data_IF_774370789104
#
_entry.id   IF_774370789104
#
_cell.length_a   1.000
_cell.length_b   1.000
_cell.length_c   1.000
_cell.angle_alpha   90.00
_cell.angle_beta   90.00
_cell.angle_gamma   90.00
#
_symmetry.space_group_name_H-M   'P 1'
#
loop_
_entity.id
_entity.type
_entity.pdbx_description
1 polymer ?
#
# COMPACT_ATOMS: atom_id res chain seq x y z
N UNK A 1 29.84 12.93 -50.68
CA UNK A 1 29.53 12.15 -50.17
C UNK A 1 28.03 12.01 -49.85
N UNK A 2 27.53 11.17 -49.61
CA UNK A 2 25.84 11.21 -49.84
C UNK A 2 25.24 10.04 -48.89
N UNK A 3 24.21 9.97 -48.57
CA UNK A 3 22.75 9.68 -47.80
C UNK A 3 23.30 9.49 -45.83
N UNK A 4 22.53 10.11 -45.64
CA UNK A 4 20.56 9.65 -45.92
C UNK A 4 20.59 8.71 -44.69
N UNK A 5 19.54 9.20 -43.44
CA UNK A 5 18.54 8.48 -42.94
C UNK A 5 18.09 8.49 -41.54
N UNK A 6 16.67 9.82 -41.44
CA UNK A 6 15.31 9.35 -41.46
C UNK A 6 14.46 8.84 -39.88
N UNK A 7 14.33 10.07 -39.32
CA UNK A 7 13.07 9.71 -38.75
C UNK A 7 11.67 10.71 -38.71
N UNK A 8 10.66 9.78 -39.58
CA UNK A 8 9.67 10.06 -39.90
C UNK A 8 8.51 10.68 -38.84
N UNK A 9 7.53 11.87 -38.79
CA UNK A 9 6.78 11.75 -37.90
C UNK A 9 5.69 11.02 -38.23
N UNK A 10 5.24 10.27 -37.04
CA UNK A 10 3.82 9.88 -37.45
C UNK A 10 2.81 10.47 -36.28
N UNK A 11 2.28 11.07 -37.16
CA UNK A 11 1.27 12.02 -36.71
C UNK A 11 -0.47 10.87 -36.56
N UNK A 12 -1.26 10.66 -35.86
CA UNK A 12 -2.71 9.93 -35.93
C UNK A 12 -3.64 10.76 -34.92
N UNK A 13 -4.81 11.07 -35.47
CA UNK A 13 -5.56 11.98 -34.88
C UNK A 13 -6.76 11.50 -33.97
N UNK A 14 -7.14 12.60 -32.54
CA UNK A 14 -8.50 11.87 -31.73
C UNK A 14 -9.20 12.33 -32.52
N UNK A 15 -10.73 11.49 -33.09
CA UNK A 15 -11.55 12.04 -33.81
C UNK A 15 -12.37 12.44 -32.62
N UNK A 16 -13.42 13.14 -33.28
CA UNK A 16 -14.80 14.68 -32.27
C UNK A 16 -15.22 13.66 -31.59
N UNK A 17 -15.50 13.87 -30.82
CA UNK A 17 -17.04 13.56 -30.05
C UNK A 17 -17.57 14.36 -28.94
N UNK A 18 -18.91 14.93 -28.93
CA UNK A 18 -19.10 16.37 -28.09
C UNK A 18 -20.05 15.96 -27.39
N UNK A 19 -20.70 16.84 -26.86
CA UNK A 19 -21.20 17.50 -25.67
C UNK A 19 -21.78 16.83 -24.55
N UNK A 20 -21.70 16.93 -23.70
CA UNK A 20 -22.87 17.67 -22.41
C UNK A 20 -22.23 18.33 -21.44
N UNK A 21 -22.69 19.28 -20.52
CA UNK A 21 -22.80 19.57 -19.43
C UNK A 21 -21.84 20.43 -18.60
N UNK A 22 -22.33 21.33 -18.07
CA UNK A 22 -21.41 22.10 -16.90
C UNK A 22 -20.05 22.07 -16.37
N UNK A 23 -20.37 23.95 -16.43
CA UNK A 23 -19.35 24.65 -15.60
C UNK A 23 -19.01 23.82 -14.38
N UNK A 24 -17.72 23.94 -14.00
CA UNK A 24 -16.92 24.75 -12.45
C UNK A 24 -15.58 24.51 -12.68
N UNK A 25 -15.15 25.63 -12.25
CA UNK A 25 -14.25 25.76 -11.98
C UNK A 25 -12.93 24.71 -11.37
N UNK A 26 -11.63 24.68 -11.05
CA UNK A 26 -11.10 23.81 -10.28
C UNK A 26 -10.30 25.03 -9.07
N UNK A 27 -11.12 25.71 -8.33
CA UNK A 27 -10.95 25.96 -7.13
C UNK A 27 -10.17 24.73 -6.31
N UNK A 28 -9.27 24.71 -6.21
CA UNK A 28 -8.40 23.57 -5.30
C UNK A 28 -8.55 24.77 -3.92
N UNK A 29 -9.42 24.24 -3.23
CA UNK A 29 -9.62 24.35 -1.59
C UNK A 29 -8.96 23.43 -0.84
N UNK A 30 -7.46 23.22 -0.63
CA UNK A 30 -6.76 22.86 0.40
C UNK A 30 -7.21 23.18 1.89
N UNK A 31 -8.63 22.92 2.01
CA UNK A 31 -9.17 23.19 3.35
C UNK A 31 -8.49 22.42 4.38
N UNK A 32 -6.96 23.35 5.29
CA UNK A 32 -6.08 22.70 6.05
C UNK A 32 -7.28 22.71 7.21
N UNK A 33 -7.87 21.63 7.74
CA UNK A 33 -8.66 21.84 9.20
C UNK A 33 -7.34 21.63 10.22
N UNK A 34 -6.49 23.48 10.56
CA UNK A 34 -5.59 23.94 11.01
C UNK A 34 -6.71 22.90 12.69
N UNK A 35 -6.35 22.29 13.05
CA UNK A 35 -6.56 21.93 14.70
C UNK A 35 -6.22 23.38 15.75
N UNK A 36 -7.77 23.87 16.31
CA UNK A 36 -6.84 25.17 17.32
C UNK A 36 -5.50 24.48 17.62
N UNK A 37 -4.51 26.09 17.39
CA UNK A 37 -3.33 25.70 18.02
C UNK A 37 -3.72 26.49 19.49
N UNK A 38 -3.06 25.58 20.28
CA UNK A 38 -3.00 25.50 21.66
C UNK A 38 -2.72 27.15 22.14
N UNK A 39 -3.14 28.26 21.58
CA UNK A 39 -2.89 29.41 21.89
C UNK A 39 -2.95 30.09 22.97
N UNK A 40 -2.35 29.92 23.35
CA UNK A 40 -2.02 31.41 24.93
C UNK A 40 -3.62 31.99 25.35
N UNK A 41 -4.37 31.19 26.03
CA UNK A 41 -5.61 31.59 26.59
C UNK A 41 -5.10 32.64 28.19
N UNK A 42 -4.30 33.55 27.69
CA UNK A 42 -3.49 33.63 28.99
C UNK A 42 -4.52 34.55 29.64
N UNK A 43 -5.01 35.53 29.16
CA UNK A 43 -6.02 36.52 28.79
C UNK A 43 -7.19 36.13 29.73
N UNK A 44 -7.66 34.66 29.42
CA UNK A 44 -9.04 34.12 30.36
C UNK A 44 -8.40 34.17 31.31
N UNK A 45 -7.51 33.72 31.92
CA UNK A 45 -7.04 32.69 33.37
C UNK A 45 -6.35 33.83 34.12
N UNK A 46 -5.85 35.37 33.43
CA UNK A 46 -5.63 35.99 34.64
C UNK A 46 -6.54 37.00 35.40
N UNK A 47 -7.01 36.38 36.70
CA UNK A 47 -7.32 37.39 37.90
C UNK A 47 -6.35 38.61 37.94
N UNK A 48 -6.61 39.63 37.66
CA UNK A 48 -5.68 40.63 38.39
C UNK A 48 -6.09 40.93 39.84
N UNK A 49 -4.89 40.67 40.98
CA UNK A 49 -6.10 41.69 41.89
C UNK A 49 -5.67 42.64 41.92
N UNK A 50 -7.40 42.77 42.97
CA UNK A 50 -7.29 44.39 43.95
C UNK A 50 -5.75 44.90 43.81
N UNK A 51 -6.20 46.61 43.81
CA UNK A 51 -5.19 47.34 43.99
C UNK A 51 -4.79 47.22 45.51
N UNK A 52 -3.41 46.86 45.71
CA UNK A 52 -3.17 46.70 46.66
C UNK A 52 -2.59 48.02 47.64
N UNK A 53 -3.58 48.27 48.83
CA UNK A 53 -3.76 49.53 49.76
C UNK A 53 -2.13 49.44 50.78
N UNK A 54 -1.51 48.43 50.71
CA UNK A 54 -0.67 47.79 51.53
C UNK A 54 0.50 48.74 51.67
N UNK A 55 0.89 49.42 50.20
CA UNK A 55 2.27 50.34 50.33
C UNK A 55 1.53 51.69 50.78
N UNK A 56 0.52 52.25 50.88
CA UNK A 56 0.36 53.40 51.52
C UNK A 56 -0.40 53.63 52.76
N UNK A 57 -0.34 52.22 53.63
CA UNK A 57 -0.30 52.19 54.96
C UNK A 57 0.48 52.01 56.41
N UNK A 58 1.78 52.47 55.86
CA UNK A 58 2.75 52.36 56.55
C UNK A 58 2.92 54.20 57.53
N UNK A 59 2.44 54.02 58.86
CA UNK A 59 2.69 55.17 59.34
C UNK A 59 3.64 55.07 60.75
N UNK A 60 4.85 55.65 60.42
CA UNK A 60 5.74 55.59 61.08
C UNK A 60 6.08 56.09 62.42
N UNK A 61 6.81 54.69 63.20
CA UNK A 61 5.88 54.98 64.76
C UNK A 61 7.17 55.78 65.51
N UNK A 62 6.31 56.40 66.24
CA UNK A 62 7.15 57.78 67.01
C UNK A 62 8.33 57.56 67.80
N UNK A 63 8.11 56.22 68.61
CA UNK A 63 9.53 55.92 69.93
C UNK A 63 9.88 54.52 68.97
N UNK A 64 11.69 54.36 69.04
CA UNK A 64 12.33 54.09 68.56
C UNK A 64 12.38 52.63 69.26
N UNK A 65 12.29 52.34 70.54
CA UNK A 65 11.31 50.65 70.95
C UNK A 65 10.78 49.83 69.87
N UNK A 66 9.58 50.74 70.20
CA UNK A 66 7.98 50.19 69.37
C UNK A 66 8.63 49.87 68.42
N UNK A 67 9.03 50.86 67.09
CA UNK A 67 9.62 50.36 65.95
C UNK A 67 10.39 49.12 65.77
N UNK A 68 11.22 49.18 66.55
CA UNK A 68 12.36 48.05 66.80
C UNK A 68 11.33 46.44 66.70
N UNK A 69 10.22 46.39 68.04
CA UNK A 69 9.31 45.65 68.41
C UNK A 69 8.57 44.83 67.14
N UNK A 70 8.13 46.24 66.50
CA UNK A 70 6.89 46.14 65.03
C UNK A 70 7.61 45.39 64.05
N UNK A 71 9.08 46.23 63.67
CA UNK A 71 9.76 45.63 62.74
C UNK A 71 9.94 43.67 63.11
N UNK A 72 10.41 43.79 64.19
CA UNK A 72 10.90 42.22 64.42
C UNK A 72 9.71 41.12 64.36
N UNK A 73 8.90 41.69 64.83
CA UNK A 73 7.56 40.72 64.67
C UNK A 73 7.10 40.84 62.83
N UNK A 74 7.10 41.88 62.57
CA UNK A 74 7.20 41.70 60.69
C UNK A 74 7.65 40.90 59.52
N UNK A 75 8.97 40.71 60.21
CA UNK A 75 10.45 39.84 60.19
C UNK A 75 10.12 38.58 60.63
N UNK A 76 9.90 38.51 61.34
CA UNK A 76 9.04 36.75 61.94
C UNK A 76 7.98 36.58 61.04
N UNK A 77 7.31 37.24 61.00
CA UNK A 77 5.80 36.66 60.31
C UNK A 77 5.76 36.49 59.13
N UNK A 78 6.71 37.19 58.64
CA UNK A 78 6.88 37.53 56.91
C UNK A 78 7.93 35.78 56.47
N UNK A 79 8.82 35.74 57.40
CA UNK A 79 9.38 34.77 57.37
C UNK A 79 8.73 33.20 57.71
N UNK A 80 7.93 32.92 58.45
CA UNK A 80 6.56 32.55 58.17
C UNK A 80 5.76 32.04 57.36
N UNK A 81 5.47 33.11 57.13
CA UNK A 81 4.45 33.08 55.31
C UNK A 81 5.06 32.93 54.36
N UNK A 82 6.15 33.29 54.05
CA UNK A 82 7.00 32.56 53.04
C UNK A 82 7.72 31.22 52.62
N UNK A 83 7.80 30.86 54.48
CA UNK A 83 8.38 29.36 54.30
C UNK A 83 7.06 28.71 54.37
N UNK A 84 5.67 29.14 54.81
CA UNK A 84 4.41 28.45 54.40
C UNK A 84 4.24 28.40 52.81
N UNK A 85 4.25 29.35 52.41
CA UNK A 85 4.30 29.52 50.62
C UNK A 85 5.01 28.15 50.23
N UNK A 86 5.90 28.88 50.59
CA UNK A 86 7.46 27.81 49.61
C UNK A 86 7.34 26.30 49.92
N UNK A 87 6.41 25.69 51.15
CA UNK A 87 6.00 24.30 51.26
C UNK A 87 4.96 23.77 50.37
N UNK A 88 3.85 24.57 50.10
CA UNK A 88 2.67 24.60 49.69
C UNK A 88 3.20 24.38 47.93
N UNK A 89 4.04 25.39 47.43
CA UNK A 89 4.43 25.29 46.02
C UNK A 89 5.06 24.08 45.66
N UNK A 90 6.24 23.82 46.46
CA UNK A 90 6.80 22.53 46.46
C UNK A 90 6.04 21.53 46.64
N UNK A 91 4.78 21.01 47.25
CA UNK A 91 3.77 20.23 47.45
C UNK A 91 3.21 19.90 45.68
N UNK A 92 2.82 21.30 45.60
CA UNK A 92 2.24 21.43 44.04
C UNK A 92 2.98 20.89 43.20
N UNK A 93 3.97 21.18 42.53
CA UNK A 93 4.91 20.63 41.78
C UNK A 93 5.27 19.65 42.08
N UNK A 94 5.01 18.62 43.12
CA UNK A 94 5.14 17.41 43.18
C UNK A 94 4.30 16.70 42.46
N UNK A 95 2.98 16.76 42.98
CA UNK A 95 1.56 16.66 42.84
C UNK A 95 1.56 16.21 41.25
N UNK A 96 2.09 17.79 40.33
CA UNK A 96 2.25 17.81 39.12
C UNK A 96 3.13 16.69 38.51
N UNK A 97 4.27 16.54 39.14
CA UNK A 97 5.67 15.62 38.36
C UNK A 97 4.65 14.51 38.65
N UNK A 98 4.09 13.75 39.79
CA UNK A 98 3.42 12.55 39.50
C UNK A 98 1.98 12.43 39.04
N UNK A 99 1.33 13.38 38.54
CA UNK A 99 0.11 13.45 37.52
C UNK A 99 0.93 13.36 36.13
N UNK A 100 2.36 13.52 35.72
CA UNK A 100 2.83 13.63 34.09
C UNK A 100 3.10 12.58 34.15
N UNK A 101 3.68 11.81 35.47
CA UNK A 101 4.12 10.40 35.36
C UNK A 101 3.25 9.43 35.30
N UNK A 102 1.60 9.91 35.87
CA UNK A 102 0.80 8.69 35.73
C UNK A 102 0.48 8.44 34.22
N UNK A 103 0.45 9.96 33.31
CA UNK A 103 -0.31 10.35 32.36
C UNK A 103 0.99 9.52 31.34
N UNK A 104 2.31 9.90 31.64
CA UNK A 104 3.08 9.23 30.46
C UNK A 104 3.37 7.64 30.37
N UNK A 105 3.01 6.82 31.45
CA UNK A 105 2.81 5.23 31.92
C UNK A 105 1.65 4.89 31.25
N UNK A 106 0.62 5.69 31.60
CA UNK A 106 -0.86 5.38 31.04
C UNK A 106 -0.24 5.30 29.44
N UNK A 107 0.26 7.00 28.71
CA UNK A 107 0.28 7.07 27.10
C UNK A 107 1.51 5.06 26.59
N UNK A 108 2.61 5.32 27.34
CA UNK A 108 3.26 4.46 27.40
C UNK A 108 2.49 2.62 26.80
N UNK A 109 1.59 2.20 28.09
CA UNK A 109 0.76 0.79 27.86
C UNK A 109 0.24 1.43 26.62
N UNK A 110 -0.74 1.86 26.47
CA UNK A 110 -1.39 2.17 25.24
C UNK A 110 -0.94 1.82 24.47
N UNK A 111 0.63 2.49 23.78
CA UNK A 111 1.04 2.17 22.74
C UNK A 111 2.10 0.76 22.65
N UNK A 112 2.03 -0.52 23.56
CA UNK A 112 2.56 -1.03 24.00
C UNK A 112 1.82 -1.64 23.06
N UNK A 113 0.51 -1.81 24.05
CA UNK A 113 -0.70 -2.96 23.47
C UNK A 113 -1.11 -2.71 21.79
N UNK A 114 -1.09 -1.20 21.55
CA UNK A 114 -1.48 -1.18 20.16
C UNK A 114 -0.41 -1.43 19.14
N UNK A 115 1.08 -1.92 19.88
CA UNK A 115 2.19 -2.23 19.02
C UNK A 115 1.99 -3.82 18.58
N UNK A 116 1.81 -3.96 20.26
CA UNK A 116 1.45 -5.67 20.02
C UNK A 116 0.59 -6.46 19.38
N UNK A 117 -1.06 -5.49 19.30
CA UNK A 117 -1.81 -5.44 18.22
C UNK A 117 -1.17 -5.54 16.79
N UNK A 118 -0.66 -4.40 16.40
CA UNK A 118 -0.29 -4.50 15.05
C UNK A 118 0.74 -5.33 14.75
N UNK A 119 1.81 -5.88 15.31
CA UNK A 119 2.51 -7.02 15.73
C UNK A 119 1.72 -8.35 14.92
N UNK A 120 0.74 -8.79 15.94
CA UNK A 120 -0.02 -10.00 16.02
C UNK A 120 -0.51 -9.87 14.20
N UNK A 121 -1.42 -8.80 13.71
CA UNK A 121 -2.46 -8.50 12.98
C UNK A 121 -1.32 -8.26 11.37
N UNK A 122 0.08 -7.89 11.54
CA UNK A 122 1.12 -8.36 10.47
C UNK A 122 1.37 -10.13 10.62
N UNK A 123 1.45 -10.29 11.79
CA UNK A 123 2.07 -11.94 11.69
C UNK A 123 0.83 -13.02 10.96
N UNK A 124 -0.38 -12.31 11.05
CA UNK A 124 -1.55 -13.19 10.85
C UNK A 124 -1.47 -13.21 9.31
N UNK A 125 -1.79 -11.85 8.72
CA UNK A 125 -1.55 -11.36 7.37
C UNK A 125 -0.72 -12.24 6.56
N UNK A 126 1.10 -12.28 6.76
CA UNK A 126 2.33 -12.63 6.64
C UNK A 126 1.80 -14.03 6.55
N UNK A 127 1.00 -14.91 7.47
CA UNK A 127 0.80 -15.94 7.37
C UNK A 127 -0.13 -16.44 6.16
N UNK A 128 -1.21 -15.88 5.80
CA UNK A 128 -2.42 -15.77 5.00
C UNK A 128 -1.43 -15.73 4.08
N UNK A 129 -0.83 -14.33 3.40
CA UNK A 129 -0.16 -14.46 2.40
C UNK A 129 0.92 -15.62 2.08
N UNK A 130 1.39 -16.44 2.89
CA UNK A 130 2.48 -17.52 3.02
C UNK A 130 1.43 -18.57 2.17
N UNK A 131 0.33 -19.09 3.04
CA UNK A 131 -0.54 -19.99 2.73
C UNK A 131 -1.18 -20.04 0.84
N UNK A 132 -1.85 -18.50 0.39
CA UNK A 132 -1.83 -18.38 -0.48
C UNK A 132 -0.60 -18.60 -1.38
N UNK A 133 0.99 -18.65 -1.56
CA UNK A 133 1.91 -18.24 -2.28
C UNK A 133 1.59 -20.25 -2.30
N UNK A 134 1.67 -21.12 -1.33
CA UNK A 134 1.85 -22.34 -1.22
C UNK A 134 0.52 -22.83 -2.25
N UNK A 135 -0.50 -22.21 -2.09
CA UNK A 135 -1.89 -22.74 -2.79
C UNK A 135 -0.97 -21.99 -4.44
N UNK A 136 -0.99 -21.22 -4.95
CA UNK A 136 -0.28 -20.63 -5.81
C UNK A 136 0.49 -21.36 -6.75
N UNK A 137 1.23 -22.50 -6.26
CA UNK A 137 2.60 -22.67 -6.58
C UNK A 137 1.88 -24.72 -6.88
N UNK A 138 0.70 -24.83 -5.55
CA UNK A 138 -0.01 -26.03 -6.12
C UNK A 138 -0.91 -26.22 -7.44
N UNK A 139 -1.18 -24.87 -7.85
CA UNK A 139 -2.21 -24.84 -9.19
C UNK A 139 -1.45 -24.78 -10.18
N UNK A 140 -0.01 -23.89 -10.06
CA UNK A 140 0.87 -23.70 -11.15
C UNK A 140 1.55 -25.25 -11.29
N UNK A 141 1.55 -26.19 -10.54
CA UNK A 141 1.94 -27.37 -10.49
C UNK A 141 1.22 -28.69 -11.34
N UNK A 142 -0.76 -28.24 -10.93
CA UNK A 142 -1.41 -29.07 -11.49
C UNK A 142 -2.07 -28.30 -13.15
N UNK A 143 -1.61 -27.33 -13.38
CA UNK A 143 -1.43 -26.23 -15.00
C UNK A 143 -0.55 -27.07 -15.69
N UNK A 144 0.82 -27.23 -15.29
CA UNK A 144 1.70 -27.83 -16.02
C UNK A 144 1.71 -29.83 -16.17
N UNK A 145 0.87 -30.06 -15.37
CA UNK A 145 0.53 -31.47 -15.43
C UNK A 145 -0.51 -31.81 -16.41
N UNK A 146 -1.35 -30.90 -16.77
CA UNK A 146 -2.90 -30.75 -17.55
C UNK A 146 -1.96 -30.00 -18.78
N UNK A 147 -1.37 -29.34 -19.02
CA UNK A 147 -0.30 -29.06 -20.34
C UNK A 147 -0.09 -30.39 -21.32
N UNK A 148 1.21 -30.80 -19.73
CA UNK A 148 1.82 -32.40 -20.47
C UNK A 148 1.32 -33.14 -20.69
N UNK A 149 -0.13 -33.59 -20.09
CA UNK A 149 -0.91 -34.61 -20.80
C UNK A 149 -1.52 -34.42 -22.27
N UNK A 150 -2.26 -32.76 -22.02
CA UNK A 150 -2.58 -32.54 -23.54
C UNK A 150 -1.51 -32.83 -24.60
N UNK A 151 -0.47 -32.54 -24.42
CA UNK A 151 0.85 -32.49 -25.47
C UNK A 151 1.06 -34.15 -25.31
N UNK A 152 0.93 -34.60 -24.47
CA UNK A 152 0.62 -36.45 -25.21
C UNK A 152 -0.33 -36.42 -25.50
N UNK A 153 -1.66 -36.26 -25.90
CA UNK A 153 -2.80 -36.61 -26.38
C UNK A 153 -2.46 -35.93 -27.48
N UNK A 154 -2.03 -34.49 -28.23
CA UNK A 154 -1.85 -34.39 -29.06
C UNK A 154 -0.70 -34.78 -29.87
N UNK A 155 0.42 -35.64 -29.61
CA UNK A 155 1.19 -36.36 -29.98
C UNK A 155 1.11 -37.81 -30.63
N UNK A 156 -0.02 -38.27 -29.57
CA UNK A 156 -0.65 -39.87 -30.20
C UNK A 156 -1.39 -39.24 -31.09
N UNK A 157 -2.39 -38.46 -31.56
CA UNK A 157 -3.14 -38.29 -32.46
C UNK A 157 -2.62 -37.89 -33.43
N UNK A 158 -1.43 -36.73 -33.50
CA UNK A 158 -0.49 -36.82 -34.33
C UNK A 158 0.11 -37.96 -34.99
N UNK A 159 0.95 -39.00 -34.28
CA UNK A 159 1.90 -40.19 -34.82
C UNK A 159 0.44 -41.06 -35.36
N UNK A 160 -0.81 -41.08 -34.65
CA UNK A 160 -2.06 -41.87 -35.66
C UNK A 160 -2.07 -41.80 -37.08
N UNK A 161 -2.32 -40.19 -36.91
CA UNK A 161 -2.63 -39.24 -38.50
C UNK A 161 -1.39 -39.81 -39.15
N UNK A 162 -0.46 -39.67 -39.02
CA UNK A 162 0.69 -39.96 -39.57
C UNK A 162 1.10 -41.66 -40.22
N UNK A 163 0.33 -42.27 -39.02
CA UNK A 163 0.65 -44.11 -39.44
C UNK A 163 -0.69 -44.57 -40.34
N UNK A 164 -2.20 -43.46 -40.27
CA UNK A 164 -3.69 -43.39 -40.99
C UNK A 164 -2.33 -43.32 -43.05
N UNK A 165 -1.95 -41.98 -42.86
CA UNK A 165 -1.55 -41.35 -44.34
C UNK A 165 -0.64 -42.31 -44.83
N UNK A 166 0.07 -43.00 -43.85
CA UNK A 166 0.96 -43.70 -44.61
C UNK A 166 0.78 -45.63 -44.94
N UNK A 167 -0.61 -45.93 -44.40
CA UNK A 167 -1.61 -47.05 -44.74
C UNK A 167 -2.18 -46.73 -45.92
N UNK A 168 -3.00 -45.52 -46.26
CA UNK A 168 -3.32 -44.71 -46.86
C UNK A 168 -2.78 -44.75 -48.58
N UNK A 169 -1.56 -44.53 -48.14
CA UNK A 169 -0.45 -44.06 -49.34
C UNK A 169 0.08 -45.82 -49.70
N UNK A 170 0.47 -46.83 -48.75
CA UNK A 170 0.68 -47.97 -49.38
C UNK A 170 -0.37 -48.61 -49.87
N UNK A 171 -1.95 -48.49 -49.10
CA UNK A 171 -2.17 -49.34 -49.93
C UNK A 171 -2.97 -48.46 -51.25
N UNK A 172 -3.11 -47.21 -51.74
CA UNK A 172 -3.04 -46.97 -53.23
C UNK A 172 -1.86 -47.60 -54.06
N UNK A 173 -0.35 -47.17 -53.66
CA UNK A 173 0.53 -47.62 -54.25
C UNK A 173 -0.08 -49.44 -54.78
N UNK A 174 -0.49 -49.53 -53.78
CA UNK A 174 -0.80 -51.62 -53.87
C UNK A 174 -1.89 -51.66 -55.14
N UNK A 175 -2.79 -50.74 -54.89
CA UNK A 175 -4.07 -50.71 -56.05
C UNK A 175 -3.38 -50.07 -57.37
N UNK A 176 -2.82 -49.12 -57.44
CA UNK A 176 -1.77 -49.24 -58.46
C UNK A 176 -0.68 -49.99 -58.85
N UNK A 177 -0.22 -50.69 -58.00
CA UNK A 177 1.01 -51.87 -58.78
C UNK A 177 0.45 -52.89 -58.91
N UNK A 178 -1.28 -53.04 -58.73
CA UNK A 178 -1.87 -54.58 -58.88
C UNK A 178 -2.08 -54.63 -60.97
N UNK A 179 -1.92 -52.74 -61.33
CA UNK A 179 -2.02 -52.69 -62.76
C UNK A 179 -1.15 -52.59 -63.21
N UNK A 180 0.53 -52.88 -62.82
CA UNK A 180 1.54 -52.45 -63.50
C UNK A 180 1.80 -53.64 -64.07
N UNK A 181 2.23 -53.32 -65.30
CA UNK A 181 2.56 -54.28 -66.98
C UNK A 181 4.16 -54.50 -66.63
N UNK A 182 4.03 -55.72 -66.76
CA UNK A 182 5.79 -56.07 -66.59
C UNK A 182 6.57 -55.93 -67.96
N UNK A 183 7.50 -54.86 -68.21
CA UNK A 183 8.11 -54.95 -69.43
C UNK A 183 8.01 -55.99 -70.76
N UNK A 184 8.19 -57.60 -70.40
CA UNK A 184 7.64 -58.19 -71.45
C UNK A 184 6.33 -58.34 -72.27
N UNK A 185 5.34 -57.74 -71.33
CA UNK A 185 4.15 -57.93 -71.16
C UNK A 185 3.29 -56.85 -72.01
N UNK A 186 4.21 -55.81 -71.75
CA UNK A 186 3.82 -54.38 -72.12
C UNK A 186 3.63 -53.78 -73.25
N UNK A 187 3.84 -54.35 -74.47
CA UNK A 187 3.81 -54.46 -76.17
C UNK A 187 2.34 -55.31 -76.23
N UNK A 188 2.37 -56.16 -75.62
CA UNK A 188 1.06 -57.31 -75.90
C UNK A 188 -0.23 -55.94 -75.66
N UNK A 189 -0.16 -55.85 -74.27
CA UNK A 189 -1.46 -54.68 -73.52
C UNK A 189 -1.52 -53.52 -74.24
N UNK A 190 -0.12 -52.82 -75.09
CA UNK A 190 -0.40 -51.76 -75.71
C UNK A 190 -1.27 -51.88 -77.30
N UNK A 191 -1.03 -53.21 -77.89
CA UNK A 191 -1.60 -53.52 -78.96
C UNK A 191 -2.77 -53.89 -78.45
N UNK A 192 -3.53 -54.43 -77.33
CA UNK A 192 -4.76 -54.69 -76.68
C UNK A 192 -5.77 -53.37 -76.48
N UNK A 193 -5.10 -52.20 -75.91
CA UNK A 193 -5.62 -51.07 -75.81
C UNK A 193 -5.99 -50.31 -77.05
N UNK A 194 -5.21 -50.39 -78.11
CA UNK A 194 -5.65 -49.27 -79.42
C UNK A 194 -6.45 -50.35 -80.01
N UNK A 195 -6.44 -51.55 -80.20
CA UNK A 195 -8.00 -52.37 -80.45
C UNK A 195 -8.93 -51.83 -79.59
N UNK A 196 -9.01 -52.24 -78.92
CA UNK A 196 -10.36 -51.95 -77.64
C UNK A 196 -10.59 -50.39 -78.16
N UNK A 197 -10.15 -49.31 -78.02
CA UNK A 197 -10.13 -48.28 -78.29
C UNK A 197 -10.65 -47.80 -79.69
N UNK A 198 -10.82 -48.85 -80.78
CA UNK A 198 -11.18 -48.54 -82.26
C UNK A 198 -13.08 -48.39 -82.37
N UNK A 199 -13.53 -48.87 -81.64
CA UNK A 199 -14.68 -48.97 -81.28
C UNK A 199 -15.72 -47.91 -80.79
#
# INVERSE_FOLDING_TARGET
MASSRLLLRFAKPRILENIFTQQLLPQRYLSTTVSPSHHNDHQRNHQYHARNDYLNSWKPPKDPKEAQSKLSRLRRDYAMKVKAVRKEYIQEMELQRLDKQRKDEIKKEALRVEGEERKAAKAAAKKAKAAERQLAQEEFRQTLLKERAEKLEYHKMRENKIMEKKKEKSQLLHRQSSMWIDEPELEGKILEAIVAGTI
#
